data_IF_680255933165
#
_entry.id   IF_680255933165
#
_cell.length_a   1.000
_cell.length_b   1.000
_cell.length_c   1.000
_cell.angle_alpha   90.00
_cell.angle_beta   90.00
_cell.angle_gamma   90.00
#
_symmetry.space_group_name_H-M   'P 1'
#
loop_
_entity.id
_entity.type
_entity.pdbx_description
1 polymer ?
#
# COMPACT_ATOMS: atom_id res chain seq x y z
N UNK A 1 -4.24 0.51 -39.21
CA UNK A 1 -3.76 -0.01 -37.93
C UNK A 1 -3.71 1.22 -36.77
N UNK A 2 -4.96 1.03 -35.69
CA UNK A 2 -5.29 1.89 -34.75
C UNK A 2 -5.40 1.31 -33.44
N UNK A 3 -4.30 1.83 -32.94
CA UNK A 3 -4.55 1.08 -31.38
C UNK A 3 -4.04 2.63 -30.64
N UNK A 4 -4.26 3.63 -30.50
CA UNK A 4 -4.72 4.35 -29.51
C UNK A 4 -5.71 4.69 -28.69
N UNK A 5 -6.21 5.11 -27.83
CA UNK A 5 -5.35 4.98 -26.43
C UNK A 5 -5.97 4.66 -24.94
N UNK A 6 -5.24 5.45 -23.99
CA UNK A 6 -5.87 4.93 -22.58
C UNK A 6 -5.32 4.08 -21.92
N UNK A 7 -3.99 4.11 -21.33
CA UNK A 7 -3.73 3.79 -19.98
C UNK A 7 -4.96 4.58 -19.61
N UNK A 8 -5.90 3.91 -18.62
CA UNK A 8 -6.82 4.63 -17.41
C UNK A 8 -5.79 5.58 -16.46
N UNK A 9 -5.79 6.90 -17.15
CA UNK A 9 -5.85 7.85 -16.18
C UNK A 9 -6.56 8.16 -14.69
N UNK A 10 -6.32 7.39 -13.75
CA UNK A 10 -6.63 8.14 -12.23
C UNK A 10 -7.78 8.62 -12.33
N UNK A 11 -8.37 7.51 -11.61
CA UNK A 11 -10.08 6.62 -11.25
C UNK A 11 -9.58 7.17 -9.52
N UNK A 12 -9.74 8.38 -8.59
CA UNK A 12 -9.93 8.75 -7.55
C UNK A 12 -10.34 7.37 -6.99
N UNK A 13 -9.72 6.62 -6.31
CA UNK A 13 -10.06 6.05 -5.86
C UNK A 13 -10.25 6.99 -3.98
N UNK A 14 -11.07 6.84 -3.63
CA UNK A 14 -11.81 7.83 -2.54
C UNK A 14 -11.33 6.30 -1.69
N UNK A 15 -10.48 6.54 -0.85
CA UNK A 15 -9.79 5.68 0.23
C UNK A 15 -11.17 4.85 0.69
N UNK A 16 -11.64 3.70 0.64
CA UNK A 16 -12.41 3.44 1.28
C UNK A 16 -12.10 3.04 3.09
N UNK A 17 -12.57 4.15 3.95
CA UNK A 17 -12.41 4.70 4.84
C UNK A 17 -12.82 3.23 6.23
N UNK A 18 -13.52 2.74 5.67
CA UNK A 18 -13.79 1.44 6.55
C UNK A 18 -12.83 0.12 6.25
N UNK A 19 -11.58 0.59 5.51
CA UNK A 19 -10.38 -0.67 5.58
C UNK A 19 -9.29 0.37 6.05
N UNK A 20 -9.04 0.84 7.33
CA UNK A 20 -8.20 1.28 7.39
C UNK A 20 -6.64 0.47 6.94
N UNK A 21 -5.50 1.06 5.56
CA UNK A 21 -4.71 0.20 5.27
C UNK A 21 -3.57 0.50 5.60
N UNK A 22 -2.27 -0.32 5.42
CA UNK A 22 -1.29 -0.37 5.90
C UNK A 22 -0.36 0.66 5.56
N UNK A 23 -0.45 1.04 4.34
CA UNK A 23 0.49 2.14 3.64
C UNK A 23 -0.12 3.51 4.17
N UNK A 24 -1.38 3.87 4.55
CA UNK A 24 -2.14 5.06 4.43
C UNK A 24 -1.65 5.39 5.81
N UNK A 25 -1.66 4.42 6.66
CA UNK A 25 -0.70 4.43 8.28
C UNK A 25 0.58 4.65 8.32
N UNK A 26 1.53 3.83 7.32
CA UNK A 26 2.75 4.49 7.11
C UNK A 26 3.34 5.92 6.69
N UNK A 27 2.44 6.45 5.89
CA UNK A 27 2.21 7.99 5.40
C UNK A 27 1.99 8.83 6.54
N UNK A 28 0.80 8.13 6.88
CA UNK A 28 0.40 9.17 8.46
C UNK A 28 1.14 9.13 9.55
N UNK A 29 2.39 8.30 9.71
CA UNK A 29 3.40 8.29 10.46
C UNK A 29 4.52 8.88 9.91
N UNK A 30 4.56 9.66 8.93
CA UNK A 30 5.79 9.93 8.25
C UNK A 30 6.52 9.02 8.35
N UNK A 31 6.81 7.91 8.25
CA UNK A 31 7.89 6.58 8.16
C UNK A 31 7.66 6.28 6.47
N UNK A 32 6.82 6.94 5.69
CA UNK A 32 6.86 6.74 4.09
C UNK A 32 6.10 7.99 3.25
N UNK A 33 7.02 8.44 2.06
CA UNK A 33 5.88 9.36 1.42
C UNK A 33 5.11 8.85 0.81
N UNK A 34 3.92 9.39 0.20
CA UNK A 34 3.38 9.16 -1.24
C UNK A 34 3.55 8.47 -1.79
N UNK A 35 4.54 9.30 -2.66
CA UNK A 35 5.66 8.68 -4.03
C UNK A 35 6.12 7.63 -3.41
N UNK A 36 6.46 7.23 -2.31
CA UNK A 36 7.27 6.31 -1.93
C UNK A 36 6.03 4.45 -2.09
N UNK A 37 4.85 4.72 -1.06
CA UNK A 37 3.88 4.46 -1.29
C UNK A 37 3.55 3.71 -2.52
N UNK A 38 3.16 4.78 -3.34
CA UNK A 38 3.11 4.38 -5.03
C UNK A 38 3.98 3.58 -6.04
N UNK A 39 5.28 3.81 -5.72
CA UNK A 39 6.15 2.72 -6.20
C UNK A 39 6.01 1.61 -5.38
N UNK A 40 5.78 1.54 -4.40
CA UNK A 40 5.60 0.29 -3.72
C UNK A 40 4.50 -0.49 -4.21
N UNK A 41 3.20 -0.14 -4.26
CA UNK A 41 2.46 -0.03 -4.89
C UNK A 41 2.36 -0.98 -6.34
N UNK A 42 3.06 0.13 -7.81
CA UNK A 42 3.35 -0.47 -8.65
C UNK A 42 4.23 -1.73 -9.26
N UNK A 43 5.36 -1.41 -8.07
CA UNK A 43 5.85 -2.99 -7.79
C UNK A 43 5.07 -4.16 -7.44
N UNK A 44 4.68 -4.00 -6.42
CA UNK A 44 3.39 -5.40 -5.90
C UNK A 44 2.47 -5.76 -7.24
N UNK A 45 2.12 -4.74 -8.26
CA UNK A 45 1.29 -4.82 -9.29
C UNK A 45 1.78 -5.62 -10.42
N UNK A 46 2.88 -4.96 -10.76
CA UNK A 46 3.42 -5.65 -11.72
C UNK A 46 4.07 -7.01 -11.07
N UNK A 47 4.75 -7.65 -10.05
CA UNK A 47 4.85 -8.55 -9.77
C UNK A 47 3.61 -9.45 -10.14
N UNK A 48 2.12 -9.59 -9.62
CA UNK A 48 0.79 -10.18 -9.83
C UNK A 48 0.99 -10.24 -11.46
N UNK A 49 0.76 -9.44 -12.20
CA UNK A 49 0.69 -9.63 -13.71
C UNK A 49 1.82 -9.91 -14.28
N UNK A 50 3.09 -10.07 -13.46
CA UNK A 50 4.25 -10.97 -14.07
C UNK A 50 4.01 -12.28 -13.38
N UNK A 51 2.64 -12.62 -13.29
CA UNK A 51 2.93 -14.21 -12.63
C UNK A 51 3.57 -14.75 -11.40
N UNK A 52 4.37 -13.68 -11.04
CA UNK A 52 5.32 -13.77 -10.09
C UNK A 52 4.56 -14.05 -8.49
N UNK A 53 5.28 -14.85 -7.57
CA UNK A 53 5.03 -14.42 -6.22
C UNK A 53 4.24 -13.12 -5.77
N UNK A 54 3.10 -13.17 -4.91
CA UNK A 54 2.72 -11.76 -4.84
C UNK A 54 3.12 -10.93 -3.65
N UNK A 55 4.20 -10.58 -3.52
CA UNK A 55 5.16 -9.94 -2.58
C UNK A 55 4.05 -9.19 -1.20
N UNK A 56 3.94 -9.58 -0.08
CA UNK A 56 3.00 -7.85 0.60
C UNK A 56 3.52 -6.92 0.95
N UNK A 57 2.94 -5.71 0.43
CA UNK A 57 3.37 -4.11 0.39
C UNK A 57 4.56 -3.78 1.55
N UNK A 58 4.02 -4.55 2.78
CA UNK A 58 5.12 -4.35 3.72
C UNK A 58 6.56 -5.14 3.42
N UNK A 59 7.06 -6.09 2.69
CA UNK A 59 7.80 -6.26 2.79
C UNK A 59 8.77 -5.67 1.29
N UNK A 60 7.77 -5.57 0.22
CA UNK A 60 8.67 -4.47 -0.59
C UNK A 60 9.04 -3.37 -0.30
N UNK A 61 8.29 -2.23 0.67
CA UNK A 61 8.63 -1.37 1.54
C UNK A 61 10.06 -1.59 2.42
N UNK A 62 10.38 -2.53 2.78
CA UNK A 62 11.56 -3.15 3.30
C UNK A 62 12.62 -3.32 2.66
N UNK A 63 12.38 -4.01 1.71
CA UNK A 63 13.24 -3.72 0.73
C UNK A 63 13.62 -3.32 -0.36
N UNK A 64 12.99 -2.18 -0.82
CA UNK A 64 13.58 -0.48 -0.83
C UNK A 64 14.34 0.23 0.02
N UNK A 65 13.74 0.04 1.26
CA UNK A 65 14.56 0.72 2.04
C UNK A 65 13.54 2.02 2.75
N UNK A 66 12.46 1.86 2.13
CA UNK A 66 11.85 3.07 2.70
C UNK A 66 11.12 3.19 3.74
N UNK A 67 10.92 2.00 4.80
CA UNK A 67 10.72 1.84 6.10
C UNK A 67 11.93 0.83 6.63
N UNK A 68 11.85 1.45 7.85
CA UNK A 68 12.40 0.09 8.62
C UNK A 68 11.67 -0.76 9.40
N UNK A 69 12.23 -1.92 9.92
CA UNK A 69 11.21 -3.21 10.22
C UNK A 69 10.48 -2.82 11.83
N UNK A 70 11.17 -1.62 13.13
CA UNK A 70 10.30 -0.96 13.38
C UNK A 70 9.24 -0.33 13.21
N UNK A 71 9.30 0.66 11.80
CA UNK A 71 8.27 1.15 11.81
C UNK A 71 7.41 0.95 10.95
N UNK A 72 7.14 -0.48 10.14
CA UNK A 72 6.20 -1.23 10.07
C UNK A 72 5.33 -1.94 11.07
N UNK A 73 6.05 -2.49 11.73
CA UNK A 73 5.50 -3.32 13.07
C UNK A 73 4.98 -2.28 13.86
N UNK A 74 5.00 -0.87 14.11
CA UNK A 74 4.62 0.03 14.83
C UNK A 74 2.85 0.52 14.07
N UNK A 75 3.09 0.51 12.45
CA UNK A 75 2.20 0.54 11.34
C UNK A 75 0.86 -0.63 11.56
N UNK A 76 1.28 -2.03 11.55
CA UNK A 76 0.76 -3.27 11.99
C UNK A 76 0.07 -3.49 13.19
N UNK A 77 0.53 -2.95 13.89
CA UNK A 77 -0.40 -2.72 15.40
C UNK A 77 -0.95 -1.47 15.14
N UNK A 78 -0.86 -0.51 14.79
CA UNK A 78 -2.29 0.45 14.61
C UNK A 78 -3.25 0.04 13.92
N UNK A 79 -3.12 -0.46 12.91
CA UNK A 79 -4.00 -1.38 11.76
C UNK A 79 -4.65 -1.99 12.18
N UNK A 80 -4.06 -3.26 13.26
CA UNK A 80 -4.79 -4.30 14.14
C UNK A 80 -5.63 -3.77 15.06
N UNK A 81 -5.73 -2.47 15.82
CA UNK A 81 -6.24 -2.00 16.90
C UNK A 81 -7.47 -1.26 16.45
N UNK A 82 -7.61 -0.62 14.73
CA UNK A 82 -8.16 -0.20 14.24
C UNK A 82 -8.96 -1.38 13.56
N UNK A 83 -8.74 -2.49 12.92
CA UNK A 83 -9.72 -3.67 12.80
C UNK A 83 -10.57 -3.95 14.31
N UNK A 84 -10.03 -4.33 15.42
CA UNK A 84 -10.37 -4.83 16.39
C UNK A 84 -11.57 -3.95 16.38
N UNK A 85 -11.34 -2.23 16.60
CA UNK A 85 -12.38 -1.81 17.00
C UNK A 85 -13.75 -1.46 15.98
N UNK A 86 -13.35 -1.76 15.20
CA UNK A 86 -14.43 -1.97 13.76
C UNK A 86 -15.14 -2.81 13.94
N UNK A 87 -14.84 -3.92 14.29
CA UNK A 87 -15.52 -5.58 14.40
C UNK A 87 -16.43 -5.37 15.60
N UNK A 88 -16.10 -4.50 16.66
CA UNK A 88 -17.14 -4.68 17.83
C UNK A 88 -18.47 -3.84 17.83
N UNK A 89 -18.42 -3.54 16.50
CA UNK A 89 -20.14 -2.66 16.92
C UNK A 89 -20.78 -3.17 15.89
#
# INVERSE_FOLDING_TARGET
MSKSPKSPENQNSEPDLNRVLLGQILVELECITIYQLEEALRIQSEDKEAGREAKPLGQILLEMGYCGPNQLIRAIQIQAKYRKAQNTQ
#
